data_IF_218359534698
#
_entry.id   IF_218359534698
#
_cell.length_a   1.000
_cell.length_b   1.000
_cell.length_c   1.000
_cell.angle_alpha   90.00
_cell.angle_beta   90.00
_cell.angle_gamma   90.00
#
_symmetry.space_group_name_H-M   'P 1'
#
loop_
_entity.id
_entity.type
_entity.pdbx_description
1 polymer ?
#
# COMPACT_ATOMS: atom_id res chain seq x y z
N UNK A 1 3.48 6.02 1.57
CA UNK A 1 3.65 7.29 0.48
C UNK A 1 2.32 7.74 1.26
N UNK A 2 2.16 8.76 2.15
CA UNK A 2 0.74 9.00 2.75
C UNK A 2 1.23 10.59 2.25
N UNK A 3 2.39 11.73 2.14
CA UNK A 3 2.61 12.54 1.99
C UNK A 3 2.25 13.24 1.05
N UNK A 4 1.94 12.19 -0.72
CA UNK A 4 1.35 13.26 -2.02
C UNK A 4 0.03 12.74 -1.81
N UNK A 5 -0.77 12.67 -0.47
CA UNK A 5 -2.04 12.86 -0.58
C UNK A 5 -2.62 13.50 0.47
N UNK A 6 -1.43 14.11 0.81
CA UNK A 6 -2.03 15.27 1.96
C UNK A 6 -3.48 16.48 2.14
N UNK A 7 -3.60 16.40 0.64
CA UNK A 7 -5.35 17.39 0.70
C UNK A 7 -5.64 16.04 -0.42
N UNK A 8 -6.97 16.35 -0.51
CA UNK A 8 -8.18 15.79 -1.19
C UNK A 8 -8.05 16.30 -2.39
N UNK A 9 -7.88 15.31 -3.52
CA UNK A 9 -7.95 15.82 -4.84
C UNK A 9 -8.48 15.00 -5.62
N UNK A 10 -9.41 15.38 -6.93
CA UNK A 10 -9.99 14.66 -7.58
C UNK A 10 -9.46 15.26 -9.02
N UNK A 11 -9.38 13.78 -9.67
CA UNK A 11 -8.07 13.67 -10.86
C UNK A 11 -8.65 12.86 -11.83
N UNK A 12 -9.07 12.58 -12.59
CA UNK A 12 -10.03 12.08 -13.91
C UNK A 12 -8.68 10.52 -14.14
N UNK A 13 -8.12 11.43 -14.23
CA UNK A 13 -6.71 10.47 -14.62
C UNK A 13 -5.87 9.78 -13.37
N UNK A 14 -6.54 10.06 -11.98
CA UNK A 14 -6.04 9.26 -11.07
C UNK A 14 -6.82 7.91 -10.59
N UNK A 15 -6.41 6.82 -10.10
CA UNK A 15 -7.32 5.63 -9.68
C UNK A 15 -7.49 5.91 -7.98
N UNK A 16 -6.92 6.63 -7.60
CA UNK A 16 -7.47 6.99 -6.19
C UNK A 16 -8.73 7.11 -5.80
N UNK A 17 -9.63 6.57 -5.17
CA UNK A 17 -10.15 6.70 -4.19
C UNK A 17 -10.78 7.75 -3.27
N UNK A 18 -11.79 8.42 -3.10
CA UNK A 18 -11.87 9.67 -2.00
C UNK A 18 -11.66 8.76 -0.53
N UNK A 19 -11.80 7.58 -0.41
CA UNK A 19 -12.12 6.99 0.94
C UNK A 19 -10.90 7.09 1.61
N UNK A 20 -9.61 7.61 0.71
CA UNK A 20 -8.24 7.85 1.72
C UNK A 20 -8.39 8.90 2.20
N UNK A 21 -9.52 10.23 2.06
CA UNK A 21 -9.39 10.75 2.65
C UNK A 21 -10.18 11.02 3.78
N UNK A 22 -11.36 10.02 3.94
CA UNK A 22 -12.22 9.49 5.15
C UNK A 22 -11.96 8.41 6.00
N UNK A 23 -10.60 8.06 5.50
CA UNK A 23 -10.19 6.70 6.28
C UNK A 23 -8.61 7.29 6.44
N UNK A 24 -8.05 8.40 6.78
CA UNK A 24 -7.03 8.74 6.55
C UNK A 24 -5.98 7.66 7.60
N UNK A 25 -6.28 7.75 8.81
CA UNK A 25 -5.28 6.64 9.46
C UNK A 25 -5.52 5.00 9.47
N UNK A 26 -5.85 4.68 8.66
CA UNK A 26 -6.29 3.34 7.92
C UNK A 26 -5.33 3.33 6.60
N UNK A 27 -5.53 4.59 6.07
CA UNK A 27 -4.73 4.55 4.63
C UNK A 27 -3.10 4.70 5.19
N UNK A 28 -2.69 5.62 6.20
CA UNK A 28 -1.39 6.02 6.58
C UNK A 28 -0.63 4.41 7.30
N UNK A 29 -1.68 3.88 7.94
CA UNK A 29 -1.02 2.32 9.00
C UNK A 29 -0.96 1.54 7.47
N UNK A 30 -1.43 1.02 6.34
CA UNK A 30 -1.62 0.44 5.74
C UNK A 30 -0.16 0.53 4.63
N UNK A 31 -0.39 2.19 4.24
CA UNK A 31 1.20 2.20 4.10
C UNK A 31 2.15 1.94 5.10
N UNK A 32 2.52 2.13 6.31
CA UNK A 32 3.66 2.14 6.85
C UNK A 32 3.83 0.52 6.87
N UNK A 33 2.56 -0.47 7.14
CA UNK A 33 2.71 -2.36 6.75
C UNK A 33 3.65 -2.08 5.68
N UNK A 34 3.06 -1.76 4.34
CA UNK A 34 4.03 -2.14 3.55
C UNK A 34 5.36 -1.66 3.40
N UNK A 35 5.30 -0.26 4.12
CA UNK A 35 6.89 0.18 4.32
C UNK A 35 8.03 -1.18 5.09
N UNK A 36 7.09 -1.52 6.29
CA UNK A 36 7.53 -2.58 6.64
C UNK A 36 7.95 -3.88 6.67
N UNK A 37 7.02 -4.63 5.53
CA UNK A 37 7.03 -5.46 4.79
C UNK A 37 7.95 -5.59 3.42
N UNK A 38 8.30 -4.55 3.12
CA UNK A 38 9.47 -4.26 1.86
C UNK A 38 10.93 -3.86 2.56
N UNK A 39 10.80 -3.40 3.84
CA UNK A 39 12.28 -3.61 4.99
C UNK A 39 12.56 -5.32 4.72
N UNK A 40 11.80 -5.99 5.39
CA UNK A 40 11.85 -7.14 5.47
C UNK A 40 11.88 -8.41 4.60
N UNK A 41 11.92 -7.86 3.19
CA UNK A 41 11.71 -9.01 2.07
C UNK A 41 13.41 -9.15 2.13
N UNK A 42 13.24 -10.72 2.12
CA UNK A 42 14.29 -11.10 1.21
C UNK A 42 14.84 -11.88 -0.18
N UNK A 43 15.24 -10.72 -0.66
CA UNK A 43 15.85 -11.27 -2.16
C UNK A 43 17.23 -11.84 -2.31
N UNK A 44 17.66 -11.93 -1.66
CA UNK A 44 18.94 -12.48 -2.06
C UNK A 44 19.16 -14.27 -1.59
N UNK A 45 17.85 -15.18 -1.45
CA UNK A 45 17.81 -16.36 -1.44
C UNK A 45 16.45 -16.47 -2.22
N UNK A 46 16.20 -17.72 -2.94
CA UNK A 46 14.88 -18.19 -3.72
C UNK A 46 14.15 -18.39 -2.10
N UNK A 47 14.55 -19.38 -1.47
CA UNK A 47 13.75 -19.93 -0.41
C UNK A 47 13.67 -18.78 0.30
N UNK A 48 14.01 -17.54 1.06
CA UNK A 48 13.94 -16.82 2.29
C UNK A 48 12.57 -15.92 1.36
N UNK A 49 13.39 -15.50 -0.21
CA UNK A 49 11.98 -14.67 -1.51
C UNK A 49 10.16 -15.41 -0.96
N UNK A 50 10.69 -16.80 -1.25
CA UNK A 50 9.32 -17.42 -1.36
C UNK A 50 8.85 -17.11 -0.19
N UNK A 51 9.31 -17.23 1.25
CA UNK A 51 8.93 -16.88 2.85
C UNK A 51 8.29 -15.47 2.49
N UNK A 52 9.09 -14.73 2.02
CA UNK A 52 8.82 -13.01 2.54
C UNK A 52 7.77 -12.23 1.46
N UNK A 53 7.90 -12.36 0.15
CA UNK A 53 7.54 -11.95 -1.07
C UNK A 53 5.63 -11.76 -0.28
N UNK A 54 4.94 -12.81 -0.31
CA UNK A 54 3.56 -13.02 -0.31
C UNK A 54 3.11 -12.09 0.67
N UNK A 55 3.93 -11.46 1.83
CA UNK A 55 2.93 -10.87 2.88
C UNK A 55 3.55 -9.74 1.99
N UNK A 56 4.78 -9.02 1.33
CA UNK A 56 4.39 -7.71 0.48
C UNK A 56 3.40 -7.45 -0.14
N UNK A 57 3.07 -8.88 -1.58
CA UNK A 57 1.81 -8.45 -2.11
C UNK A 57 0.59 -8.39 -1.75
N UNK A 58 0.35 -8.90 -0.46
CA UNK A 58 -1.01 -9.04 0.77
C UNK A 58 -0.83 -7.51 1.28
N UNK A 59 0.27 -6.87 1.13
CA UNK A 59 -0.14 -5.16 1.40
C UNK A 59 -0.44 -4.50 0.61
N UNK A 60 0.36 -5.00 -1.06
CA UNK A 60 -0.10 -4.47 -2.14
C UNK A 60 -1.65 -4.73 -1.77
N UNK A 61 -2.36 -5.73 -2.09
CA UNK A 61 -3.54 -5.83 -2.34
C UNK A 61 -4.27 -5.32 -1.12
N UNK A 62 -4.17 -5.05 0.23
CA UNK A 62 -4.65 -4.83 0.84
C UNK A 62 -4.74 -3.11 1.02
N UNK A 63 -4.03 -2.39 -0.01
CA UNK A 63 -4.69 -0.95 0.21
C UNK A 63 -5.05 -1.02 -1.21
N UNK A 64 -4.74 -2.22 -2.09
CA UNK A 64 -5.34 -1.17 -3.43
C UNK A 64 -7.29 -1.62 -3.42
N UNK A 65 -7.41 -3.11 -3.03
CA UNK A 65 -8.42 -3.25 -2.78
C UNK A 65 -9.28 -2.04 -2.27
N UNK A 66 -8.87 -1.30 -1.15
CA UNK A 66 -10.00 -0.69 -0.10
C UNK A 66 -9.80 1.00 -1.26
N UNK A 67 -8.58 1.32 -1.76
CA UNK A 67 -8.47 2.69 -2.08
C UNK A 67 -7.86 2.93 -3.46
N UNK A 68 -7.87 1.90 -4.10
CA UNK A 68 -7.68 1.86 -5.52
C UNK A 68 -8.60 1.37 -6.49
N UNK A 69 -9.60 2.34 -7.75
CA UNK A 69 -10.09 1.56 -8.18
C UNK A 69 -9.80 0.48 -9.48
N UNK A 70 -10.02 -0.42 -9.88
CA UNK A 70 -9.93 -1.62 -10.63
C UNK A 70 -8.82 -0.86 -11.81
#
# INVERSE_FOLDING_TARGET
MPSAFKKPQTDVLSRARPDIWANWDDFETRADTAKRLARRLNADRLEALRTTLPDVLKSCLSCHRTYRKP
#
